data_IF_731082568534
#
_entry.id   IF_731082568534
#
_cell.length_a   1.000
_cell.length_b   1.000
_cell.length_c   1.000
_cell.angle_alpha   90.00
_cell.angle_beta   90.00
_cell.angle_gamma   90.00
#
_symmetry.space_group_name_H-M   'P 1'
#
loop_
_entity.id
_entity.type
_entity.pdbx_description
1 polymer ?
#
# COMPACT_ATOMS: atom_id res chain seq x y z
N UNK A 1 -4.36 14.90 -12.22
CA UNK A 1 -3.62 14.39 -11.26
C UNK A 1 -4.06 12.75 -10.80
N UNK A 2 -4.96 12.50 -10.26
CA UNK A 2 -5.44 11.23 -9.93
C UNK A 2 -5.83 10.16 -11.05
N UNK A 3 -6.38 10.51 -12.33
CA UNK A 3 -6.32 9.47 -13.67
C UNK A 3 -5.46 8.89 -13.66
N UNK A 4 -4.31 10.06 -13.49
CA UNK A 4 -2.99 9.86 -14.37
C UNK A 4 -2.36 8.59 -13.14
N UNK A 5 -2.25 8.63 -12.30
CA UNK A 5 -1.75 7.97 -11.18
C UNK A 5 -2.47 6.84 -11.28
N UNK A 6 -3.87 6.70 -11.59
CA UNK A 6 -4.21 5.04 -11.52
C UNK A 6 -3.63 4.46 -13.11
N UNK A 7 -3.71 5.59 -13.86
CA UNK A 7 -3.26 4.47 -15.26
C UNK A 7 -1.74 4.02 -14.92
N UNK A 8 -1.10 4.79 -14.66
CA UNK A 8 0.51 4.93 -14.11
C UNK A 8 0.44 3.48 -12.77
N UNK A 9 0.23 3.39 -11.88
CA UNK A 9 -0.15 2.32 -11.13
C UNK A 9 -0.73 0.71 -11.80
N UNK A 10 -2.05 1.04 -12.84
CA UNK A 10 -2.19 -0.11 -13.96
C UNK A 10 -1.28 -0.98 -14.59
N UNK A 11 -0.30 -0.06 -15.21
CA UNK A 11 0.47 -0.33 -16.67
C UNK A 11 1.45 -1.03 -15.94
N UNK A 12 2.19 -0.05 -14.46
CA UNK A 12 2.74 -0.79 -13.81
C UNK A 12 2.91 -2.07 -12.80
N UNK A 13 1.45 -2.12 -12.68
CA UNK A 13 0.72 -3.85 -11.96
C UNK A 13 0.47 -4.78 -13.27
N UNK A 14 1.00 -4.02 -14.55
CA UNK A 14 0.42 -5.33 -15.45
C UNK A 14 1.81 -5.33 -16.13
N UNK A 15 2.72 -4.72 -16.36
CA UNK A 15 4.02 -4.86 -16.59
C UNK A 15 5.27 -5.88 -16.65
N UNK A 16 5.03 -6.23 -14.96
CA UNK A 16 5.70 -7.55 -14.65
C UNK A 16 4.99 -8.69 -15.04
N UNK A 17 3.36 -8.92 -16.06
CA UNK A 17 3.12 -10.25 -16.10
C UNK A 17 3.82 -10.11 -18.13
N UNK A 18 3.95 -9.31 -18.34
CA UNK A 18 4.68 -9.10 -20.12
C UNK A 18 6.18 -9.28 -20.01
N UNK A 19 6.61 -8.58 -19.01
CA UNK A 19 7.88 -8.28 -18.82
C UNK A 19 8.37 -8.93 -17.41
N UNK A 20 8.91 -10.58 -17.75
CA UNK A 20 9.37 -11.56 -16.42
C UNK A 20 10.94 -11.02 -15.89
N UNK A 21 10.97 -9.49 -15.19
CA UNK A 21 12.17 -9.37 -14.72
C UNK A 21 12.28 -8.68 -13.39
N UNK A 22 13.44 -9.26 -12.97
CA UNK A 22 13.59 -9.13 -11.15
C UNK A 22 13.65 -7.33 -11.17
N UNK A 23 14.01 -6.93 -12.16
CA UNK A 23 14.39 -5.31 -11.80
C UNK A 23 12.69 -4.52 -11.58
N UNK A 24 11.27 -5.40 -11.96
CA UNK A 24 10.27 -4.70 -11.82
C UNK A 24 9.67 -4.98 -10.33
N UNK A 25 10.64 -5.26 -9.39
CA UNK A 25 10.40 -5.74 -8.16
C UNK A 25 9.64 -4.23 -7.72
N UNK A 26 10.49 -3.17 -7.57
CA UNK A 26 10.55 -1.81 -6.62
C UNK A 26 8.95 -1.63 -7.65
N UNK A 27 8.91 -1.77 -8.45
CA UNK A 27 7.47 -1.28 -9.81
C UNK A 27 6.48 -2.35 -9.28
N UNK A 28 6.45 -2.87 -8.85
CA UNK A 28 4.66 -4.03 -8.31
C UNK A 28 4.72 -3.56 -7.06
N UNK A 29 5.72 -3.10 -6.37
CA UNK A 29 5.13 -2.23 -4.57
C UNK A 29 4.54 -0.71 -4.64
N UNK A 30 5.22 -0.26 -5.63
CA UNK A 30 4.23 0.97 -5.59
C UNK A 30 3.16 0.92 -6.60
N UNK A 31 3.25 -0.11 -7.91
CA UNK A 31 1.75 -0.32 -8.64
C UNK A 31 0.60 -0.15 -7.83
N UNK A 32 0.28 -0.54 -6.59
CA UNK A 32 -0.98 -0.59 -6.28
C UNK A 32 -1.42 -0.18 -5.04
N UNK A 33 -0.34 0.86 -4.69
CA UNK A 33 -0.26 2.20 -4.19
C UNK A 33 -1.06 2.96 -4.68
N UNK A 34 -0.59 3.28 -6.19
CA UNK A 34 -0.91 4.24 -7.06
C UNK A 34 -2.24 3.67 -7.67
N UNK A 35 -2.52 2.58 -8.34
CA UNK A 35 -3.48 2.43 -8.29
C UNK A 35 -4.90 2.38 -7.30
N UNK A 36 -5.08 1.77 -6.18
CA UNK A 36 -5.54 1.79 -5.52
C UNK A 36 -6.25 3.49 -4.83
N UNK A 37 -4.84 3.74 -4.16
CA UNK A 37 -5.31 4.73 -3.33
C UNK A 37 -5.88 6.21 -3.72
N UNK A 38 -5.58 6.53 -5.36
CA UNK A 38 -6.12 7.21 -6.23
C UNK A 38 -7.74 7.18 -6.48
N UNK A 39 -8.21 5.50 -6.81
CA UNK A 39 -9.46 5.18 -6.76
C UNK A 39 -10.13 5.32 -5.28
N UNK A 40 -9.83 5.48 -4.31
CA UNK A 40 -10.12 5.51 -2.81
C UNK A 40 -10.71 6.91 -3.09
N UNK A 41 -9.94 7.86 -3.20
CA UNK A 41 -9.84 9.26 -3.49
C UNK A 41 -10.95 9.42 -4.26
N UNK A 42 -11.35 9.25 -5.49
CA UNK A 42 -12.60 9.33 -6.38
C UNK A 42 -13.75 8.70 -6.12
N UNK A 43 -13.79 7.63 -5.32
CA UNK A 43 -15.24 6.94 -4.46
C UNK A 43 -15.44 7.61 -3.12
N UNK A 44 -14.58 8.72 -2.55
CA UNK A 44 -14.91 9.50 -1.68
C UNK A 44 -14.51 9.17 -0.54
N UNK A 45 -13.85 7.60 -0.37
CA UNK A 45 -13.06 7.08 0.59
C UNK A 45 -11.65 7.57 1.07
N UNK A 46 -11.44 7.22 2.49
CA UNK A 46 -9.82 7.63 2.97
C UNK A 46 -8.89 7.53 2.53
N UNK A 47 -8.10 8.30 2.02
CA UNK A 47 -6.61 7.93 0.60
C UNK A 47 -5.91 8.43 1.31
N UNK A 48 -4.62 8.36 1.51
CA UNK A 48 -3.34 9.21 1.04
C UNK A 48 -3.09 10.52 0.56
N UNK A 49 -3.37 9.88 -1.16
CA UNK A 49 -3.64 11.28 -1.86
C UNK A 49 -4.54 12.42 -1.34
N UNK A 50 -5.52 12.02 -0.74
CA UNK A 50 -6.45 13.08 -0.53
C UNK A 50 -6.00 13.57 0.97
N UNK A 51 -5.40 13.18 1.55
CA UNK A 51 -4.74 13.51 2.77
C UNK A 51 -3.80 14.80 2.62
N UNK A 52 -2.54 14.03 1.69
CA UNK A 52 -2.01 15.25 1.27
C UNK A 52 -2.04 16.11 0.33
N UNK A 53 -3.05 16.16 -0.45
CA UNK A 53 -4.17 17.31 -0.90
C UNK A 53 -4.40 18.28 0.04
N UNK A 54 -4.03 17.53 1.51
CA UNK A 54 -5.17 18.65 2.38
C UNK A 54 -4.14 18.76 3.01
N UNK A 55 -2.86 18.59 3.21
CA UNK A 55 -1.91 18.81 3.75
C UNK A 55 -1.93 18.11 5.32
N UNK A 56 -2.28 16.49 5.17
CA UNK A 56 -2.36 16.00 6.76
C UNK A 56 -1.16 14.96 5.94
N UNK A 57 -0.12 14.63 6.71
CA UNK A 57 0.99 13.75 6.77
C UNK A 57 0.58 12.89 7.74
N UNK A 58 -0.04 12.56 8.85
CA UNK A 58 -0.35 11.94 9.87
C UNK A 58 -0.24 10.53 9.53
N UNK A 59 -1.04 10.33 8.51
CA UNK A 59 -1.38 9.04 7.76
C UNK A 59 -0.30 7.89 7.20
N UNK A 60 0.41 8.87 6.36
CA UNK A 60 1.44 8.36 5.89
C UNK A 60 2.73 8.08 6.55
N UNK A 61 2.50 8.76 7.42
CA UNK A 61 3.93 8.89 8.93
C UNK A 61 3.33 7.85 9.32
N UNK A 62 2.48 7.48 9.73
CA UNK A 62 1.95 6.24 10.87
C UNK A 62 2.48 4.73 10.38
N UNK A 63 1.77 4.67 8.80
CA UNK A 63 1.77 3.44 8.33
C UNK A 63 3.26 3.34 7.84
N UNK A 64 4.25 4.28 7.41
CA UNK A 64 5.71 4.23 7.15
C UNK A 64 6.21 3.94 8.40
N UNK A 65 5.67 4.75 9.35
CA UNK A 65 6.92 4.33 10.60
C UNK A 65 6.29 2.77 11.30
N UNK A 66 4.67 2.71 11.26
CA UNK A 66 4.45 1.28 11.67
C UNK A 66 4.83 -0.16 10.50
N UNK A 67 5.04 0.36 9.22
CA UNK A 67 5.87 -0.77 8.57
C UNK A 67 6.97 -1.17 8.57
N UNK A 68 8.08 0.38 9.00
CA UNK A 68 9.58 0.15 9.26
C UNK A 68 9.60 -0.84 11.13
N UNK A 69 8.58 -0.49 11.79
CA UNK A 69 8.73 -1.24 12.96
C UNK A 69 8.37 -2.62 12.86
N UNK A 70 7.20 -3.02 12.13
CA UNK A 70 7.12 -4.54 11.44
C UNK A 70 8.04 -5.12 10.61
N UNK A 71 9.72 -4.66 9.99
CA UNK A 71 10.12 -5.26 9.40
C UNK A 71 11.33 -5.62 10.63
N UNK A 72 11.49 -4.64 11.56
CA UNK A 72 12.54 -4.64 12.26
C UNK A 72 12.06 -5.97 13.06
N UNK A 73 10.89 -6.36 13.37
CA UNK A 73 9.94 -7.01 14.43
C UNK A 73 10.45 -8.26 13.77
N UNK A 74 9.89 -8.04 11.99
CA UNK A 74 10.24 -9.31 11.19
C UNK A 74 11.45 -10.02 11.59
N UNK A 75 12.41 -9.03 11.16
CA UNK A 75 14.04 -9.65 11.08
C UNK A 75 14.41 -10.23 12.22
N UNK A 76 14.07 -9.46 13.29
CA UNK A 76 14.45 -9.80 14.56
C UNK A 76 13.56 -11.37 14.88
N UNK A 77 12.65 -11.67 14.95
CA UNK A 77 11.70 -13.13 14.35
C UNK A 77 12.47 -14.22 14.01
N UNK A 78 12.63 -13.99 12.64
CA UNK A 78 13.53 -14.38 11.27
C UNK A 78 14.46 -14.63 11.99
N UNK A 79 15.62 -14.15 12.51
CA UNK A 79 16.88 -14.46 13.33
C UNK A 79 16.96 -15.30 13.85
N UNK A 80 16.34 -15.53 14.83
CA UNK A 80 15.71 -16.37 16.01
C UNK A 80 15.62 -17.82 15.43
N UNK A 81 14.51 -17.91 14.05
CA UNK A 81 14.11 -18.64 13.49
C UNK A 81 14.92 -19.85 13.08
N UNK A 82 14.14 -21.61 13.27
CA UNK A 82 15.01 -22.56 12.79
C UNK A 82 14.89 -22.56 11.27
N UNK A 83 13.70 -22.42 10.45
CA UNK A 83 13.86 -22.31 8.68
C UNK A 83 13.67 -20.70 8.70
N UNK A 84 14.50 -20.13 8.78
CA UNK A 84 14.67 -18.54 8.29
C UNK A 84 14.24 -18.52 6.86
N UNK A 85 13.96 -17.31 6.51
CA UNK A 85 13.80 -16.88 5.64
C UNK A 85 15.77 -16.48 5.04
N UNK A 86 16.30 -16.83 3.91
CA UNK A 86 17.58 -16.13 3.30
C UNK A 86 16.88 -15.81 2.42
N UNK A 87 17.78 -13.99 2.35
CA UNK A 87 17.00 -13.36 1.21
C UNK A 87 18.27 -13.44 -0.21
N UNK A 88 18.13 -13.62 -1.05
CA UNK A 88 18.68 -13.46 -2.22
C UNK A 88 18.11 -12.38 -3.28
N UNK A 89 18.61 -10.94 -3.16
CA UNK A 89 17.73 -10.08 -3.46
C UNK A 89 19.31 -9.89 -4.63
N UNK A 90 18.93 -9.49 -6.17
CA UNK A 90 20.08 -9.30 -7.25
C UNK A 90 20.92 -8.09 -7.16
N UNK A 91 20.05 -7.19 -6.44
CA UNK A 91 20.41 -5.81 -6.32
C UNK A 91 21.28 -5.20 -4.71
N UNK A 92 22.96 -5.10 -4.93
CA UNK A 92 22.80 -4.48 -4.41
C UNK A 92 22.71 -5.50 -2.22
N UNK A 93 23.89 -6.52 -2.78
CA UNK A 93 23.36 -7.95 -1.90
C UNK A 93 24.70 -7.88 -0.88
N UNK A 94 25.42 -6.80 -0.99
CA UNK A 94 26.29 -6.30 -0.23
C UNK A 94 26.49 -5.84 0.77
N UNK A 95 25.36 -4.95 0.97
CA UNK A 95 24.97 -4.19 2.09
C UNK A 95 23.76 -4.73 3.10
N UNK A 96 24.04 -5.45 4.29
CA UNK A 96 23.23 -6.13 4.55
C UNK A 96 23.59 -5.41 6.12
N UNK A 97 21.89 -5.46 6.76
CA UNK A 97 21.71 -5.17 8.37
C UNK A 97 21.61 -6.69 8.92
N UNK A 98 21.69 -7.71 9.49
CA UNK A 98 21.45 -9.33 9.60
C UNK A 98 21.93 -9.83 8.29
N UNK A 99 20.82 -11.00 8.31
CA UNK A 99 21.10 -11.67 7.26
C UNK A 99 19.96 -11.49 5.92
N UNK A 100 19.55 -10.15 5.95
CA UNK A 100 18.61 -9.48 5.42
C UNK A 100 19.15 -8.21 4.28
N UNK A 101 19.54 -8.11 3.07
CA UNK A 101 19.73 -6.36 2.37
C UNK A 101 18.98 -5.47 2.80
N UNK A 102 19.56 -4.36 3.39
CA UNK A 102 19.01 -2.78 3.49
C UNK A 102 17.93 -2.75 2.50
N UNK A 103 18.05 -2.81 1.45
CA UNK A 103 16.85 -2.75 0.63
C UNK A 103 15.76 -3.43 0.88
N UNK A 104 16.25 -4.76 1.59
CA UNK A 104 14.57 -5.50 2.14
C UNK A 104 13.77 -4.70 2.94
N UNK A 105 14.34 -4.09 4.10
CA UNK A 105 13.94 -3.59 5.02
C UNK A 105 12.87 -2.54 4.73
N UNK A 106 13.71 -1.49 3.55
CA UNK A 106 13.05 -0.28 3.01
C UNK A 106 11.43 -1.07 2.06
N UNK A 107 11.47 -1.95 1.72
CA UNK A 107 9.88 -2.33 1.10
C UNK A 107 9.11 -2.48 2.43
N UNK A 108 8.96 -2.78 3.63
CA UNK A 108 8.04 -2.74 4.60
C UNK A 108 7.16 -1.39 4.59
N UNK A 109 7.68 -0.21 5.05
CA UNK A 109 7.18 0.74 4.56
C UNK A 109 5.91 0.58 3.53
N UNK A 110 6.45 0.78 2.50
CA UNK A 110 5.65 1.01 1.14
C UNK A 110 4.36 -0.42 1.63
N UNK A 111 4.78 -1.18 1.76
CA UNK A 111 3.96 -2.53 1.58
C UNK A 111 2.70 -1.97 2.34
N UNK A 112 3.12 -1.43 3.87
CA UNK A 112 1.98 -1.51 4.93
C UNK A 112 1.14 -0.21 4.46
N UNK A 113 1.91 0.65 3.39
CA UNK A 113 0.95 1.46 2.89
C UNK A 113 0.02 0.94 1.86
N UNK A 114 0.27 -0.38 1.53
CA UNK A 114 -0.17 -0.66 -0.09
C UNK A 114 -0.98 -1.84 0.49
N UNK A 115 -1.14 -2.39 1.57
CA UNK A 115 -1.93 -2.95 2.39
C UNK A 115 -3.00 -2.23 2.87
N UNK A 116 -2.66 -0.95 2.82
CA UNK A 116 -4.13 -0.06 4.01
C UNK A 116 -4.42 0.15 2.62
N UNK A 117 -4.13 0.57 1.64
CA UNK A 117 -4.94 1.13 0.36
C UNK A 117 -5.64 0.10 0.06
N UNK A 118 -5.31 -1.04 -0.41
CA UNK A 118 -6.28 -2.26 -0.78
C UNK A 118 -7.43 -2.37 0.58
N UNK A 119 -7.33 -2.62 1.76
CA UNK A 119 -7.79 -2.83 2.31
C UNK A 119 -8.87 -1.89 2.62
N UNK A 120 -8.81 -0.62 2.62
CA UNK A 120 -10.09 0.64 2.46
C UNK A 120 -10.97 0.04 0.92
N UNK A 121 -10.05 0.09 -0.09
CA UNK A 121 -10.39 -0.09 -1.49
C UNK A 121 -11.86 -1.33 -1.04
N UNK A 122 -10.88 -2.63 -0.89
CA UNK A 122 -12.07 -4.02 -0.44
C UNK A 122 -13.19 -3.56 0.66
N UNK A 123 -12.98 -2.42 1.65
CA UNK A 123 -14.13 -2.41 2.63
C UNK A 123 -15.00 -0.79 1.78
N UNK A 124 -14.85 -0.50 0.99
CA UNK A 124 -15.26 0.31 0.13
C UNK A 124 -16.38 -0.25 -0.78
N UNK A 125 -16.01 -1.67 -1.62
CA UNK A 125 -16.50 -2.52 -2.29
C UNK A 125 -18.05 -3.33 -1.35
N UNK A 126 -17.36 -3.69 -0.09
CA UNK A 126 -18.17 -4.20 1.00
C UNK A 126 -19.37 -3.50 1.09
N UNK A 127 -18.77 -2.50 1.57
CA UNK A 127 -20.17 -1.25 2.24
C UNK A 127 -21.17 -1.08 1.50
N UNK A 128 -22.52 -1.65 1.46
CA UNK A 128 -23.48 -0.96 0.57
C UNK A 128 -24.03 0.38 1.02
N UNK A 129 -23.52 1.35 0.75
CA UNK A 129 -24.64 2.40 0.87
C UNK A 129 -25.67 2.50 -0.14
N UNK A 130 -26.82 2.20 0.55
CA UNK A 130 -27.83 2.63 -0.10
C UNK A 130 -28.02 4.28 0.08
N UNK A 131 -27.60 5.03 -0.84
CA UNK A 131 -28.39 6.17 -0.69
C UNK A 131 -29.58 6.50 -1.02
N UNK A 132 -30.92 6.38 -0.24
CA UNK A 132 -31.72 6.66 -0.32
C UNK A 132 -31.98 8.25 -0.61
N UNK A 133 -32.65 8.55 -2.04
CA UNK A 133 -32.66 9.84 -2.27
C UNK A 133 -34.07 10.34 -1.39
N UNK A 134 -34.55 10.67 -0.16
CA UNK A 134 -35.42 11.47 0.54
C UNK A 134 -35.11 12.53 0.20
N UNK A 135 -36.02 13.60 -0.24
CA UNK A 135 -36.06 14.94 0.18
C UNK A 135 -34.79 15.76 0.29
N UNK A 136 -34.25 16.14 -0.89
CA UNK A 136 -33.09 17.42 -0.71
C UNK A 136 -32.35 17.51 0.28
N UNK A 137 -32.14 16.67 1.70
CA UNK A 137 -31.34 16.82 2.16
C UNK A 137 -30.24 15.28 2.31
N UNK A 138 -28.87 15.14 1.73
CA UNK A 138 -28.16 14.26 1.85
C UNK A 138 -27.90 13.49 3.48
N UNK A 139 -28.33 12.82 3.82
CA UNK A 139 -28.48 12.05 5.24
C UNK A 139 -27.91 10.92 5.21
N UNK A 140 -26.61 11.23 5.77
CA UNK A 140 -25.82 9.89 5.40
C UNK A 140 -26.23 9.18 6.24
N UNK A 141 -27.12 7.99 6.64
CA UNK A 141 -27.49 6.81 7.42
C UNK A 141 -26.43 5.95 7.79
N UNK A 142 -25.84 6.08 8.80
CA UNK A 142 -24.92 5.10 9.27
C UNK A 142 -25.46 3.61 9.95
N UNK A 143 -26.15 2.99 8.65
CA UNK A 143 -25.96 2.23 9.35
C UNK A 143 -24.79 1.00 9.62
N UNK A 144 -24.55 1.02 11.38
CA UNK A 144 -23.97 0.08 11.75
C UNK A 144 -24.40 -1.40 11.89
N UNK A 145 -23.89 -2.61 10.86
CA UNK A 145 -23.97 -3.71 11.58
C UNK A 145 -23.32 -4.23 12.86
#
# INVERSE_FOLDING_TARGET
AKHLLIAIGTVSALLPLLIISAWLVPVVWLAFILLFDPLNCLRGWPSITGDLARGDYRRLASLLAGGGVCGVLWEFWNYWAVAKWTYTIPYLGDVKIFEMPVLGYGGFPPFAVECWAIYIFCRSLLDRRSSVFEGGETVITLTRS
#
